data_IF_399503063903
#
_entry.id   IF_399503063903
#
_cell.length_a   1.000
_cell.length_b   1.000
_cell.length_c   1.000
_cell.angle_alpha   90.00
_cell.angle_beta   90.00
_cell.angle_gamma   90.00
#
_symmetry.space_group_name_H-M   'P 1'
#
loop_
_entity.id
_entity.type
_entity.pdbx_description
1 polymer ?
#
# COMPACT_ATOMS: atom_id res chain seq x y z
N UNK A 1 -13.52 -3.48 9.63
CA UNK A 1 -14.14 -4.22 8.53
C UNK A 1 -13.26 -3.86 7.14
N UNK A 2 -13.28 -2.75 6.99
CA UNK A 2 -12.25 -2.08 5.93
C UNK A 2 -10.85 -2.02 6.47
N UNK A 3 -9.94 -2.44 6.78
CA UNK A 3 -8.96 -2.55 7.22
C UNK A 3 -8.28 -3.40 6.44
N UNK A 4 -6.73 -3.18 6.30
CA UNK A 4 -5.54 -3.89 5.45
C UNK A 4 -5.20 -5.37 6.41
N UNK A 5 -5.34 -5.22 7.72
CA UNK A 5 -4.79 -6.07 8.48
C UNK A 5 -6.29 -7.49 8.50
N UNK A 6 -7.41 -7.21 8.19
CA UNK A 6 -8.48 -8.16 8.02
C UNK A 6 -8.63 -8.60 6.40
N UNK A 7 -8.00 -7.64 5.41
CA UNK A 7 -7.80 -8.54 4.28
C UNK A 7 -6.52 -9.53 3.72
N UNK A 8 -5.30 -9.11 4.77
CA UNK A 8 -4.30 -10.07 5.09
C UNK A 8 -4.58 -11.22 5.67
N UNK A 9 -5.65 -11.14 6.89
CA UNK A 9 -6.18 -12.39 7.50
C UNK A 9 -7.07 -13.13 7.09
N UNK A 10 -7.86 -12.23 6.45
CA UNK A 10 -9.25 -13.54 5.95
C UNK A 10 -8.60 -13.74 4.27
N UNK A 11 -8.45 -15.13 4.02
CA UNK A 11 -7.70 -15.41 2.33
C UNK A 11 -9.33 -15.39 1.59
N UNK A 12 -10.29 -16.15 2.56
CA UNK A 12 -11.57 -16.88 1.50
C UNK A 12 -13.15 -15.28 1.85
N UNK A 13 -12.29 -14.12 1.35
CA UNK A 13 -13.31 -12.84 1.14
C UNK A 13 -14.00 -12.72 -0.04
N UNK A 14 -15.16 -13.22 0.43
CA UNK A 14 -16.57 -13.23 -1.22
C UNK A 14 -16.34 -11.79 -2.00
N UNK A 15 -16.66 -11.92 -3.47
CA UNK A 15 -16.84 -10.87 -3.96
C UNK A 15 -17.32 -9.09 -3.37
N UNK A 16 -18.60 -9.93 -2.82
CA UNK A 16 -19.60 -8.76 -2.30
C UNK A 16 -18.74 -7.72 -1.29
N UNK A 17 -17.80 -8.42 -0.29
CA UNK A 17 -17.29 -8.32 0.61
C UNK A 17 -16.20 -7.13 0.17
N UNK A 18 -15.36 -7.72 -0.87
CA UNK A 18 -14.17 -7.23 -1.90
C UNK A 18 -14.97 -5.58 -2.19
N UNK A 19 -16.23 -5.75 -2.62
CA UNK A 19 -16.80 -4.73 -3.72
C UNK A 19 -16.80 -3.24 -2.05
N UNK A 20 -17.48 -3.58 -1.17
CA UNK A 20 -18.35 -2.83 -0.20
C UNK A 20 -16.94 -2.54 0.18
N UNK A 21 -15.83 -3.09 0.38
CA UNK A 21 -14.13 -2.47 1.05
C UNK A 21 -13.57 -1.39 -0.53
N UNK A 22 -13.90 -1.82 -1.40
CA UNK A 22 -13.82 -0.59 -2.57
C UNK A 22 -14.38 0.24 -2.25
N UNK A 23 -15.45 0.45 -2.13
CA UNK A 23 -16.79 1.43 -2.17
C UNK A 23 -16.15 2.54 -0.84
N UNK A 24 -15.61 1.58 0.54
CA UNK A 24 -15.26 2.63 1.88
C UNK A 24 -14.13 3.09 1.76
N UNK A 25 -13.21 2.84 0.56
CA UNK A 25 -12.03 3.39 0.30
C UNK A 25 -10.51 2.64 1.19
N UNK A 26 -9.53 3.38 0.46
CA UNK A 26 -8.60 2.95 1.18
C UNK A 26 -8.10 3.09 2.36
N UNK A 27 -7.46 2.63 3.75
CA UNK A 27 -6.86 3.18 5.00
C UNK A 27 -5.17 4.22 4.49
N UNK A 28 -5.61 5.50 4.87
CA UNK A 28 -4.59 6.47 4.85
C UNK A 28 -3.76 6.90 5.69
N UNK A 29 -3.48 5.46 7.25
CA UNK A 29 -3.01 6.06 8.50
C UNK A 29 -1.59 6.67 8.23
N UNK A 30 -1.91 7.60 9.41
CA UNK A 30 -0.46 7.96 9.50
C UNK A 30 0.30 6.58 10.35
N UNK A 31 1.86 6.72 10.03
CA UNK A 31 2.36 5.07 10.16
C UNK A 31 4.05 5.85 10.88
N UNK A 32 3.78 5.40 11.92
CA UNK A 32 5.38 5.52 12.84
C UNK A 32 6.80 4.70 11.81
N UNK A 33 7.06 4.99 10.78
CA UNK A 33 8.09 4.07 9.94
C UNK A 33 8.86 5.14 10.29
N UNK A 34 10.59 4.56 10.49
CA UNK A 34 11.89 5.48 10.52
C UNK A 34 13.01 4.59 9.95
N UNK A 35 13.90 5.30 9.31
CA UNK A 35 14.81 4.23 8.83
C UNK A 35 16.19 4.70 8.50
N UNK A 36 16.97 4.53 8.81
CA UNK A 36 18.80 5.00 8.93
C UNK A 36 19.06 4.36 7.90
N UNK A 37 19.16 5.07 6.69
CA UNK A 37 20.30 4.54 5.95
C UNK A 37 21.95 4.87 6.39
N UNK A 38 22.87 4.32 6.35
CA UNK A 38 23.96 4.22 6.96
C UNK A 38 24.64 4.76 5.56
N UNK A 39 24.93 6.13 5.34
CA UNK A 39 25.97 6.57 3.84
C UNK A 39 27.36 6.67 4.34
N UNK A 40 28.42 6.99 3.45
CA UNK A 40 29.74 7.02 3.37
C UNK A 40 31.08 8.02 4.28
N UNK A 41 30.02 8.93 4.39
CA UNK A 41 30.13 9.97 5.32
C UNK A 41 28.91 10.68 5.67
N UNK A 42 27.92 10.62 5.97
CA UNK A 42 26.77 10.58 6.88
C UNK A 42 25.68 9.72 6.82
N UNK A 43 25.50 9.59 8.53
CA UNK A 43 23.95 8.51 7.81
C UNK A 43 22.52 9.70 7.62
N UNK A 44 21.50 9.29 7.11
CA UNK A 44 20.55 9.51 7.00
C UNK A 44 18.93 9.31 7.13
N UNK A 45 18.84 10.01 8.22
CA UNK A 45 17.48 8.95 8.62
C UNK A 45 16.02 9.73 7.61
N UNK A 46 15.17 9.18 7.47
CA UNK A 46 13.89 9.05 6.29
C UNK A 46 12.89 8.46 7.48
N UNK A 47 11.48 9.63 7.54
CA UNK A 47 10.51 9.52 7.98
C UNK A 47 9.60 9.42 7.14
N UNK A 48 8.64 8.59 7.49
CA UNK A 48 6.98 8.29 6.63
C UNK A 48 6.40 9.66 6.46
N UNK A 49 6.19 9.97 5.44
CA UNK A 49 5.11 11.19 5.34
C UNK A 49 4.39 10.84 4.12
N UNK A 50 3.35 11.03 4.91
CA UNK A 50 1.54 10.73 5.23
C UNK A 50 1.41 11.47 3.38
N UNK A 51 1.74 12.17 2.91
CA UNK A 51 1.88 12.63 1.29
C UNK A 51 2.09 11.71 0.29
N UNK A 52 2.79 11.25 0.31
CA UNK A 52 2.66 9.57 -0.37
C UNK A 52 1.47 8.88 -0.86
N UNK A 53 0.66 8.91 0.00
CA UNK A 53 -0.62 8.76 0.08
C UNK A 53 -1.70 9.35 -1.38
N UNK A 54 -1.23 10.56 -1.39
CA UNK A 54 -1.60 11.48 -2.25
C UNK A 54 -1.36 11.22 -3.71
N UNK A 55 0.11 11.34 -3.45
CA UNK A 55 0.78 11.38 -5.10
C UNK A 55 0.67 9.32 -5.18
N UNK A 56 0.40 8.34 -4.71
CA UNK A 56 0.23 7.36 -4.94
C UNK A 56 -0.93 6.81 -4.51
N UNK A 57 -1.79 7.17 -4.84
CA UNK A 57 -3.36 6.41 -4.68
C UNK A 57 -3.92 5.22 -4.82
N UNK A 58 -3.04 4.23 -5.61
CA UNK A 58 -3.00 2.82 -4.66
C UNK A 58 -2.64 2.12 -3.45
N UNK A 59 -1.80 3.04 -2.82
CA UNK A 59 -0.95 2.60 -1.87
C UNK A 59 -2.12 2.90 -0.67
N UNK A 60 -2.00 2.09 0.60
CA UNK A 60 -2.55 2.38 1.92
C UNK A 60 -1.31 1.99 3.04
N UNK A 61 -1.92 1.81 3.94
CA UNK A 61 -1.40 1.97 5.09
C UNK A 61 -1.84 0.56 6.24
N UNK A 62 -0.61 -0.07 6.98
CA UNK A 62 -2.04 -1.23 8.29
C UNK A 62 -0.94 -0.34 9.47
N UNK A 63 -2.11 -0.01 10.45
CA UNK A 63 -0.97 0.65 11.71
C UNK A 63 -0.41 -0.40 12.15
N UNK A 64 -1.40 -1.52 12.81
CA UNK A 64 -0.67 -2.81 13.03
C UNK A 64 0.27 -3.38 12.71
N UNK A 65 0.58 -3.33 11.30
CA UNK A 65 1.85 -4.18 10.86
C UNK A 65 3.18 -2.78 10.56
N UNK A 66 2.72 -1.21 11.13
CA UNK A 66 3.33 -0.79 10.73
C UNK A 66 4.08 -0.95 8.98
N UNK A 67 3.22 -1.00 8.18
CA UNK A 67 4.10 -1.29 7.21
C UNK A 67 2.50 -0.57 5.69
N UNK A 68 3.35 0.10 4.68
CA UNK A 68 3.18 -0.30 3.32
C UNK A 68 2.21 -1.10 2.75
N UNK A 69 1.59 -0.94 2.26
CA UNK A 69 0.87 -2.16 0.82
C UNK A 69 -0.17 -1.63 -0.57
N UNK A 70 -0.23 -2.72 -1.37
CA UNK A 70 -0.78 -2.13 -2.30
C UNK A 70 -2.84 -2.44 -2.65
N UNK A 71 -3.58 -1.29 -2.05
CA UNK A 71 -4.62 -1.30 -1.74
C UNK A 71 -5.71 -2.24 -2.94
N UNK A 72 -5.19 -1.82 -4.64
CA UNK A 72 -5.83 -2.72 -5.49
C UNK A 72 -5.80 -4.10 -5.05
N UNK A 73 -4.59 -4.25 -4.83
CA UNK A 73 -3.76 -5.91 -5.54
C UNK A 73 -4.54 -6.48 -4.18
N UNK A 74 -4.67 -5.43 -2.76
CA UNK A 74 -5.62 -6.39 -1.56
C UNK A 74 -6.86 -6.87 -2.11
N UNK A 75 -7.51 -5.86 -2.33
CA UNK A 75 -8.92 -6.05 -2.67
C UNK A 75 -8.95 -6.97 -3.81
N UNK A 76 -8.52 -6.97 -4.88
CA UNK A 76 -8.55 -7.51 -6.29
C UNK A 76 -7.67 -8.70 -6.09
N UNK A 77 -7.50 -9.33 -4.61
CA UNK A 77 -6.71 -10.80 -4.61
C UNK A 77 -5.63 -11.51 -5.87
N UNK A 78 -5.10 -10.34 -6.14
CA UNK A 78 -4.02 -10.15 -7.20
C UNK A 78 -2.20 -10.73 -6.89
N UNK A 79 -1.74 -11.12 -7.40
CA UNK A 79 -0.23 -11.65 -7.76
C UNK A 79 0.23 -11.70 -5.87
N UNK A 80 0.51 -12.83 -5.58
CA UNK A 80 1.56 -12.87 -4.25
C UNK A 80 2.91 -11.97 -4.63
N UNK A 81 3.26 -10.63 -3.74
CA UNK A 81 4.03 -10.27 -3.52
C UNK A 81 4.03 -9.58 -2.18
N UNK A 82 5.40 -8.95 -2.16
CA UNK A 82 5.73 -8.51 -1.12
C UNK A 82 4.69 -7.38 -0.49
N UNK A 83 4.11 -6.53 -1.62
CA UNK A 83 3.03 -5.86 -1.43
C UNK A 83 1.68 -6.03 -1.18
N UNK A 84 1.66 -7.68 -1.54
CA UNK A 84 0.25 -8.20 -0.51
C UNK A 84 0.14 -9.10 0.75
N UNK A 85 1.34 -9.15 1.06
CA UNK A 85 1.65 -10.21 2.08
C UNK A 85 2.46 -9.49 2.98
N UNK A 86 3.67 -9.26 2.97
CA UNK A 86 4.59 -8.83 3.72
C UNK A 86 4.39 -7.18 4.49
N UNK A 87 4.17 -6.30 3.31
CA UNK A 87 4.08 -5.27 3.26
C UNK A 87 5.61 -4.23 3.40
N UNK A 88 5.40 -3.37 2.72
CA UNK A 88 6.81 -2.01 2.80
C UNK A 88 6.58 -1.16 4.22
N UNK A 89 8.06 -1.05 4.49
CA UNK A 89 8.41 -0.07 5.28
C UNK A 89 8.83 0.72 5.44
N UNK A 90 9.36 0.75 3.98
CA UNK A 90 10.41 2.14 3.31
C UNK A 90 10.62 1.84 2.13
N UNK A 91 9.68 1.92 1.26
CA UNK A 91 9.69 1.81 -0.31
C UNK A 91 10.35 3.45 -0.83
N UNK A 92 11.42 3.83 -1.17
CA UNK A 92 12.26 4.80 -1.92
C UNK A 92 10.76 5.03 -2.83
N UNK A 93 10.76 6.35 -3.05
CA UNK A 93 10.47 7.00 -4.52
C UNK A 93 10.20 6.32 -5.88
N UNK A 94 11.36 5.89 -5.87
CA UNK A 94 11.79 4.73 -7.64
C UNK A 94 11.11 3.61 -7.16
N UNK A 95 10.87 2.98 -5.97
CA UNK A 95 10.62 1.15 -5.89
C UNK A 95 8.43 1.81 -5.75
N UNK A 96 8.04 2.80 -5.38
CA UNK A 96 6.98 3.42 -5.85
C UNK A 96 6.48 3.49 -7.19
N UNK A 97 7.13 4.29 -7.59
CA UNK A 97 6.89 4.71 -9.34
C UNK A 97 7.10 3.36 -10.23
N UNK A 98 8.21 3.38 -10.14
CA UNK A 98 8.75 1.33 -10.78
C UNK A 98 6.87 0.54 -10.74
N UNK A 99 6.61 0.47 -9.28
CA UNK A 99 5.53 -0.62 -9.16
C UNK A 99 4.20 0.06 -9.85
N UNK A 100 4.27 1.21 -10.25
CA UNK A 100 3.12 1.75 -10.84
C UNK A 100 3.18 1.08 -12.39
N UNK A 101 4.25 1.05 -12.67
CA UNK A 101 4.46 0.59 -14.39
C UNK A 101 4.51 -1.02 -14.11
N UNK A 102 4.71 -1.55 -13.82
CA UNK A 102 4.84 -2.98 -13.87
C UNK A 102 3.56 -3.39 -13.50
N UNK A 103 2.61 -3.41 -12.58
CA UNK A 103 1.16 -3.61 -12.37
C UNK A 103 -0.01 -3.27 -13.26
N UNK A 104 -0.28 -2.40 -14.60
CA UNK A 104 -0.86 -2.05 -15.06
C UNK A 104 -2.25 -1.31 -14.02
N UNK A 105 -1.42 -0.37 -12.99
CA UNK A 105 -2.20 -0.28 -12.12
C UNK A 105 -2.76 0.96 -12.47
N UNK A 106 -2.03 2.13 -13.15
CA UNK A 106 -2.43 3.18 -14.44
C UNK A 106 -3.97 2.48 -14.76
N UNK A 107 -4.09 1.60 -16.04
CA UNK A 107 -5.54 1.08 -16.15
C UNK A 107 -6.30 0.62 -15.26
N UNK A 108 -6.39 0.35 -13.79
CA UNK A 108 -6.93 0.07 -12.66
C UNK A 108 -7.36 1.32 -11.84
N UNK A 109 -5.92 2.53 -12.08
CA UNK A 109 -7.07 3.75 -11.56
C UNK A 109 -7.80 4.48 -12.57
N UNK A 110 -7.61 4.83 -13.82
CA UNK A 110 -9.25 5.25 -14.94
C UNK A 110 -10.41 4.32 -14.62
N UNK A 111 -10.24 2.96 -13.92
CA UNK A 111 -11.76 2.31 -13.80
C UNK A 111 -12.34 3.26 -12.32
N UNK A 112 -11.60 4.06 -11.84
CA UNK A 112 -12.19 4.32 -10.27
C UNK A 112 -12.28 5.69 -10.38
N UNK A 113 -12.62 6.35 -11.89
CA UNK A 113 -13.04 7.86 -11.83
C UNK A 113 -14.32 7.78 -12.47
N UNK A 114 -15.18 7.27 -12.42
CA UNK A 114 -16.73 7.26 -13.26
C UNK A 114 -17.65 7.77 -11.80
#
# INVERSE_FOLDING_TARGET
>A
MNSVDFLLTNKDITYEIRTEIKRLGRPVPDLIISKTDVGKSRNYSRHFNSSVYDRFKWLCGCPKRNKLFCFICLVMGGNRSAWTQEGNQQPNYYDLSYRLTQDNITNAQKITTA
#
